data_IF_612291573306
#
_entry.id   IF_612291573306
#
_cell.length_a   1.000
_cell.length_b   1.000
_cell.length_c   1.000
_cell.angle_alpha   90.00
_cell.angle_beta   90.00
_cell.angle_gamma   90.00
#
_symmetry.space_group_name_H-M   'P 1'
#
loop_
_entity.id
_entity.type
_entity.pdbx_description
1 polymer ?
#
# COMPACT_ATOMS: atom_id res chain seq x y z
N UNK A 1 -15.13 13.19 -12.90
CA UNK A 1 -15.79 12.21 -14.15
C UNK A 1 -15.22 10.77 -13.65
N UNK A 2 -15.76 9.68 -12.99
CA UNK A 2 -15.46 8.39 -13.02
C UNK A 2 -14.41 7.63 -13.90
N UNK A 3 -12.80 7.37 -13.10
CA UNK A 3 -11.99 6.24 -13.92
C UNK A 3 -12.56 5.74 -15.38
N UNK A 4 -13.42 5.13 -15.12
CA UNK A 4 -14.07 4.30 -16.05
C UNK A 4 -14.62 4.35 -17.74
N UNK A 5 -15.17 6.30 -17.15
CA UNK A 5 -16.14 6.91 -18.00
C UNK A 5 -14.57 7.87 -18.77
N UNK A 6 -13.31 8.23 -18.04
CA UNK A 6 -12.37 8.22 -18.68
C UNK A 6 -11.71 7.46 -20.01
N UNK A 7 -11.40 6.30 -19.05
CA UNK A 7 -11.04 5.27 -20.39
C UNK A 7 -12.11 5.01 -21.72
N UNK A 8 -13.03 5.02 -21.31
CA UNK A 8 -14.33 4.78 -22.35
C UNK A 8 -13.90 6.13 -23.31
N UNK A 9 -14.30 7.03 -22.86
CA UNK A 9 -13.90 8.52 -23.54
C UNK A 9 -12.91 8.24 -24.38
N UNK A 10 -11.38 8.10 -23.62
CA UNK A 10 -10.40 7.45 -24.77
C UNK A 10 -10.59 6.57 -25.91
N UNK A 11 -11.46 5.64 -25.59
CA UNK A 11 -11.54 4.28 -26.91
C UNK A 11 -12.38 4.83 -27.73
N UNK A 12 -13.66 5.59 -27.42
CA UNK A 12 -14.02 6.28 -28.41
C UNK A 12 -13.54 7.55 -28.95
N UNK A 13 -12.50 7.94 -29.19
CA UNK A 13 -11.99 9.05 -29.28
C UNK A 13 -11.87 10.67 -29.24
N UNK A 14 -13.21 10.59 -27.84
CA UNK A 14 -13.77 11.74 -27.82
C UNK A 14 -12.41 12.62 -26.83
N UNK A 15 -11.34 11.90 -25.90
CA UNK A 15 -9.86 12.45 -26.01
C UNK A 15 -8.86 12.17 -26.63
N UNK A 16 -8.08 13.34 -27.50
CA UNK A 16 -7.11 13.11 -28.67
C UNK A 16 -5.84 14.26 -28.05
N UNK A 17 -4.53 13.57 -28.46
CA UNK A 17 -3.78 14.46 -27.84
C UNK A 17 -2.56 15.01 -29.42
N UNK A 18 -2.48 15.95 -29.58
CA UNK A 18 -2.10 16.68 -30.91
C UNK A 18 -3.09 16.20 -31.58
N UNK A 19 -3.95 16.30 -32.08
CA UNK A 19 -5.43 15.84 -32.98
C UNK A 19 -5.39 14.29 -33.36
N UNK A 20 -4.63 13.59 -32.69
CA UNK A 20 -4.71 11.85 -32.75
C UNK A 20 -5.25 11.33 -31.76
N UNK A 21 -5.65 10.23 -32.23
CA UNK A 21 -6.22 8.84 -30.90
C UNK A 21 -5.25 8.45 -30.07
N UNK A 22 -5.32 8.63 -28.84
CA UNK A 22 -4.24 8.28 -28.28
C UNK A 22 -4.31 6.87 -27.19
N UNK A 23 -3.51 5.93 -27.24
CA UNK A 23 -2.98 4.48 -26.59
C UNK A 23 -3.44 4.89 -25.02
N UNK A 24 -4.46 4.28 -24.93
CA UNK A 24 -4.57 4.02 -22.81
C UNK A 24 -3.14 4.30 -22.44
N UNK A 25 -2.14 3.96 -22.55
CA UNK A 25 -0.87 3.81 -21.57
C UNK A 25 0.03 4.98 -22.36
N UNK A 26 -0.37 6.25 -23.16
CA UNK A 26 0.55 7.41 -23.41
C UNK A 26 0.62 8.78 -22.32
N UNK A 27 1.70 8.50 -21.91
CA UNK A 27 2.59 9.76 -21.16
C UNK A 27 2.61 10.96 -21.82
N UNK A 28 1.55 12.40 -21.18
CA UNK A 28 1.80 13.37 -21.66
C UNK A 28 2.98 13.71 -21.45
N UNK A 29 3.62 14.36 -22.60
CA UNK A 29 5.22 15.41 -22.30
C UNK A 29 4.88 16.60 -22.49
N UNK A 30 5.73 17.98 -21.83
CA UNK A 30 6.07 19.55 -21.74
C UNK A 30 5.47 19.44 -23.44
N UNK A 31 4.54 20.20 -23.81
CA UNK A 31 3.67 20.97 -25.10
C UNK A 31 2.86 19.89 -25.97
N UNK A 32 2.54 18.77 -25.15
CA UNK A 32 1.40 18.06 -25.49
C UNK A 32 0.19 18.49 -25.32
N UNK A 33 -0.40 19.31 -26.37
CA UNK A 33 -2.42 19.51 -26.67
C UNK A 33 -2.99 18.71 -26.44
N UNK A 34 -3.84 18.70 -25.70
CA UNK A 34 -4.89 17.41 -24.79
C UNK A 34 -6.25 18.22 -25.62
N UNK A 35 -7.07 17.66 -26.36
CA UNK A 35 -8.65 17.67 -26.83
C UNK A 35 -9.48 16.87 -26.22
N UNK A 36 -10.68 17.61 -25.60
CA UNK A 36 -11.80 17.13 -24.73
C UNK A 36 -12.80 17.42 -26.04
N UNK A 37 -13.63 16.71 -26.11
CA UNK A 37 -14.82 16.61 -26.91
C UNK A 37 -15.87 17.27 -25.52
N UNK A 38 -16.68 18.18 -26.33
CA UNK A 38 -17.23 19.30 -25.24
C UNK A 38 -18.37 18.57 -24.49
N UNK A 39 -18.85 17.59 -24.78
CA UNK A 39 -19.63 16.45 -24.03
C UNK A 39 -19.14 15.81 -22.91
N UNK A 40 -17.80 16.15 -22.82
CA UNK A 40 -17.51 15.51 -21.42
C UNK A 40 -16.93 16.42 -20.45
N UNK A 41 -17.05 17.88 -20.63
CA UNK A 41 -17.24 18.98 -19.77
C UNK A 41 -18.44 19.23 -19.30
N UNK A 42 -18.56 19.51 -18.18
CA UNK A 42 -19.65 19.97 -17.45
C UNK A 42 -20.02 21.31 -18.06
N UNK A 43 -21.25 21.54 -18.11
CA UNK A 43 -21.96 23.21 -18.52
C UNK A 43 -21.64 23.71 -17.53
N UNK A 44 -20.52 24.37 -17.80
CA UNK A 44 -20.05 25.54 -16.71
C UNK A 44 -19.77 26.75 -17.59
N UNK A 45 -20.68 27.78 -17.43
CA UNK A 45 -20.75 29.05 -18.07
C UNK A 45 -19.87 29.63 -18.21
N UNK A 46 -18.63 29.36 -18.78
CA UNK A 46 -17.50 30.67 -18.49
C UNK A 46 -17.93 32.14 -18.36
N UNK A 47 -17.49 32.69 -17.63
CA UNK A 47 -17.42 34.32 -17.87
C UNK A 47 -17.20 34.51 -19.26
N UNK A 48 -17.39 35.50 -19.92
CA UNK A 48 -16.92 36.49 -21.14
C UNK A 48 -15.68 36.92 -20.74
N UNK A 49 -14.63 37.27 -21.65
CA UNK A 49 -13.13 37.42 -21.47
C UNK A 49 -13.24 38.55 -21.26
N UNK A 50 -12.74 38.93 -19.76
CA UNK A 50 -12.28 40.36 -19.42
C UNK A 50 -11.13 40.47 -20.04
N UNK A 51 -11.23 41.90 -20.58
CA UNK A 51 -9.82 42.36 -20.90
C UNK A 51 -8.98 42.36 -20.00
N UNK A 52 -7.49 42.06 -19.84
CA UNK A 52 -6.41 42.22 -19.64
C UNK A 52 -5.95 43.58 -19.43
N UNK A 53 -5.69 44.48 -18.21
CA UNK A 53 -5.06 45.11 -17.76
C UNK A 53 -3.48 45.54 -18.41
N UNK A 54 -3.31 46.40 -18.66
CA UNK A 54 -1.81 46.18 -18.97
C UNK A 54 -1.11 46.86 -17.41
N UNK A 55 -0.17 45.31 -17.70
CA UNK A 55 0.83 46.31 -16.12
C UNK A 55 2.38 46.63 -16.63
N UNK A 56 3.11 47.62 -16.11
CA UNK A 56 4.15 47.99 -16.63
C UNK A 56 4.88 47.05 -15.93
N UNK A 57 6.06 47.00 -17.14
CA UNK A 57 7.20 46.11 -16.20
C UNK A 57 8.36 47.03 -15.42
N UNK A 58 8.56 46.66 -14.37
CA UNK A 58 9.60 47.20 -13.37
C UNK A 58 11.19 46.49 -14.02
N UNK A 59 12.40 47.43 -13.84
CA UNK A 59 13.70 47.58 -14.37
C UNK A 59 14.44 46.21 -13.11
N UNK A 60 14.78 45.54 -13.53
CA UNK A 60 16.67 45.13 -13.26
C UNK A 60 16.93 45.79 -12.02
N UNK A 61 16.87 45.27 -10.84
CA UNK A 61 18.11 45.25 -9.45
C UNK A 61 18.75 44.45 -8.91
N UNK A 62 20.11 44.79 -8.68
CA UNK A 62 21.32 43.82 -8.64
C UNK A 62 21.19 42.37 -7.64
N UNK A 63 21.70 41.86 -7.54
CA UNK A 63 21.79 40.45 -6.18
C UNK A 63 23.44 41.14 -5.60
N UNK A 64 23.20 40.90 -3.72
CA UNK A 64 24.19 40.76 -3.46
C UNK A 64 24.45 39.43 -3.15
N UNK A 65 26.16 38.54 -3.22
CA UNK A 65 26.47 37.56 -2.37
C UNK A 65 26.28 37.23 -1.25
N UNK A 66 26.03 35.82 -1.05
CA UNK A 66 25.94 36.08 0.63
C UNK A 66 27.45 35.79 1.16
N UNK A 67 27.40 36.05 2.69
CA UNK A 67 28.61 35.69 3.36
C UNK A 67 28.30 34.56 4.12
N UNK A 68 29.82 34.03 4.24
CA UNK A 68 29.83 32.44 5.18
C UNK A 68 29.84 33.45 6.58
N UNK A 69 29.27 32.53 7.54
CA UNK A 69 29.66 32.50 9.23
C UNK A 69 30.26 30.98 9.26
N UNK A 70 31.35 30.74 9.56
CA UNK A 70 31.73 29.56 10.36
C UNK A 70 31.53 29.95 11.67
N UNK A 71 30.89 28.58 12.31
CA UNK A 71 31.32 28.52 13.74
C UNK A 71 31.38 26.66 14.11
N UNK A 72 32.84 26.87 15.22
CA UNK A 72 33.01 25.30 15.53
C UNK A 72 32.19 25.49 16.80
N UNK A 73 31.65 23.97 17.36
CA UNK A 73 31.79 23.26 18.05
C UNK A 73 32.27 21.57 18.31
N UNK A 74 33.12 22.03 19.48
CA UNK A 74 34.01 20.60 19.48
C UNK A 74 33.21 19.44 20.25
N UNK A 75 33.73 18.33 19.53
CA UNK A 75 33.70 16.92 20.01
C UNK A 75 34.01 17.00 21.58
N UNK A 76 32.90 16.32 22.32
CA UNK A 76 33.37 15.34 23.74
C UNK A 76 32.50 14.08 23.87
N UNK A 77 33.73 13.18 23.71
CA UNK A 77 33.30 11.93 24.07
C UNK A 77 32.63 11.68 24.92
N UNK A 78 31.99 10.31 25.11
CA UNK A 78 31.65 9.64 26.10
C UNK A 78 29.97 8.70 25.97
N UNK A 79 30.72 7.33 25.66
CA UNK A 79 29.76 5.88 25.16
C UNK A 79 29.10 5.82 26.38
N UNK A 80 27.75 5.01 26.73
CA UNK A 80 27.70 4.02 27.71
C UNK A 80 27.02 2.83 26.70
N UNK A 81 27.06 1.58 27.07
CA UNK A 81 26.70 0.56 26.92
C UNK A 81 25.32 -0.07 26.71
N UNK A 82 24.91 -0.83 25.13
CA UNK A 82 24.02 -1.40 25.17
C UNK A 82 23.00 -2.08 25.94
N UNK A 83 22.10 -1.83 26.66
CA UNK A 83 21.42 -3.29 27.19
C UNK A 83 20.38 -3.50 25.56
N UNK A 84 19.69 -4.62 25.76
CA UNK A 84 19.26 -5.19 24.50
C UNK A 84 18.04 -4.97 25.21
N UNK A 85 16.69 -4.91 23.81
CA UNK A 85 15.22 -4.87 24.48
C UNK A 85 14.46 -3.47 24.61
N UNK A 86 14.70 -2.72 23.16
CA UNK A 86 13.48 -1.77 23.18
C UNK A 86 12.46 -2.02 22.16
N UNK A 87 11.73 -1.94 22.15
CA UNK A 87 10.46 -2.11 21.11
C UNK A 87 10.20 -0.85 20.77
N UNK A 88 10.83 -0.37 19.58
CA UNK A 88 10.43 1.16 19.09
C UNK A 88 9.28 1.39 18.98
N UNK A 89 8.32 2.62 19.49
CA UNK A 89 7.12 2.94 19.80
C UNK A 89 7.31 3.70 18.42
N UNK A 90 6.98 3.32 17.48
CA UNK A 90 6.75 4.24 16.66
C UNK A 90 5.15 4.86 16.92
N UNK A 91 5.71 6.82 17.14
CA UNK A 91 4.71 7.51 17.51
C UNK A 91 4.12 8.41 16.06
N UNK A 92 2.55 8.02 15.86
CA UNK A 92 1.95 8.56 14.82
C UNK A 92 1.83 10.32 14.84
N UNK A 93 2.70 10.47 14.35
CA UNK A 93 2.35 12.10 13.68
C UNK A 93 0.94 11.58 12.90
N UNK A 94 0.34 12.51 12.66
CA UNK A 94 -0.92 12.51 12.04
C UNK A 94 -0.62 13.02 10.38
N UNK A 95 -0.22 11.69 9.74
CA UNK A 95 0.08 12.28 8.45
C UNK A 95 -0.83 13.29 7.92
N UNK A 96 -0.89 13.92 6.67
CA UNK A 96 -1.69 15.18 5.73
C UNK A 96 -2.61 13.82 4.98
N UNK A 97 -3.76 13.90 4.87
CA UNK A 97 -4.89 12.61 4.47
C UNK A 97 -4.58 12.03 3.13
N UNK A 98 -3.24 12.63 2.01
CA UNK A 98 -3.02 12.42 0.80
C UNK A 98 -1.88 11.83 0.99
N UNK A 99 -1.46 11.51 1.95
CA UNK A 99 0.32 11.09 2.48
C UNK A 99 0.07 9.59 2.96
N UNK A 100 0.53 8.62 1.88
CA UNK A 100 0.85 6.96 2.24
C UNK A 100 1.53 6.71 3.34
N UNK A 101 1.12 6.37 4.70
CA UNK A 101 2.02 5.83 5.79
C UNK A 101 2.97 5.53 5.37
N UNK A 102 4.45 5.51 5.63
CA UNK A 102 5.39 4.79 6.21
C UNK A 102 5.54 4.47 7.25
N UNK A 103 5.75 2.73 7.64
CA UNK A 103 6.34 1.69 8.08
C UNK A 103 7.82 2.03 8.61
N UNK A 104 8.38 1.85 7.62
CA UNK A 104 9.98 2.02 7.77
C UNK A 104 10.66 2.68 6.83
N UNK A 105 11.69 3.47 7.27
CA UNK A 105 12.85 3.54 6.25
C UNK A 105 13.84 2.87 6.18
N UNK A 106 14.23 1.74 5.93
CA UNK A 106 15.77 1.55 5.76
C UNK A 106 16.74 1.63 4.44
N UNK A 107 17.73 1.09 5.17
CA UNK A 107 18.76 1.23 3.31
C UNK A 107 18.65 0.96 2.45
N UNK A 108 17.65 -0.53 2.36
CA UNK A 108 17.42 -1.40 0.71
C UNK A 108 16.29 -1.11 0.52
N UNK A 109 15.09 -1.04 1.56
CA UNK A 109 13.47 -1.00 1.71
C UNK A 109 12.97 -0.02 2.20
N UNK A 110 11.62 0.16 1.67
CA UNK A 110 11.10 1.05 2.02
C UNK A 110 9.50 0.28 2.26
N UNK A 111 9.12 0.40 3.72
CA UNK A 111 8.00 -0.81 4.04
C UNK A 111 6.62 0.50 4.09
N UNK A 112 5.49 0.21 3.65
CA UNK A 112 4.73 1.05 3.94
C UNK A 112 2.97 0.32 4.56
N UNK A 113 2.15 1.79 5.27
CA UNK A 113 0.64 0.94 5.62
C UNK A 113 0.13 1.55 4.51
N UNK A 114 -0.11 0.15 3.23
CA UNK A 114 -1.13 0.49 1.93
C UNK A 114 -2.28 1.00 2.29
N UNK A 115 -3.33 1.96 1.93
CA UNK A 115 -4.15 2.07 1.84
C UNK A 115 -5.56 1.09 1.05
N UNK A 116 -6.81 0.89 1.42
CA UNK A 116 -7.54 0.44 0.37
C UNK A 116 -7.88 1.26 -0.59
N UNK A 117 -8.71 0.85 -2.20
CA UNK A 117 -8.88 0.95 -3.10
C UNK A 117 -7.69 1.95 -4.44
N UNK A 118 -6.34 1.31 -4.08
CA UNK A 118 -5.54 2.00 -4.62
C UNK A 118 -4.34 0.41 -4.82
N UNK A 119 -4.54 0.40 -6.72
CA UNK A 119 -4.14 -1.29 -6.96
C UNK A 119 -2.20 -1.02 -6.69
N UNK A 120 -1.55 -1.88 -6.23
CA UNK A 120 0.16 -1.90 -6.65
C UNK A 120 1.04 -1.74 -7.40
N UNK A 121 0.40 -2.09 -8.71
CA UNK A 121 0.76 -1.73 -9.88
C UNK A 121 -0.06 -1.03 -10.98
N UNK A 122 0.33 -0.13 -11.92
CA UNK A 122 -0.35 0.21 -13.31
C UNK A 122 -1.04 1.65 -12.94
N UNK A 123 -1.94 2.10 -13.67
CA UNK A 123 -2.13 3.66 -13.49
C UNK A 123 -2.25 4.17 -12.55
N UNK A 124 -2.20 5.18 -11.67
CA UNK A 124 -2.40 5.75 -10.66
C UNK A 124 -2.67 4.60 -9.08
N UNK A 125 -1.14 3.67 -9.62
CA UNK A 125 -0.93 2.64 -8.19
C UNK A 125 -0.46 3.62 -7.37
N UNK A 126 -0.21 2.46 -6.00
CA UNK A 126 1.14 3.19 -5.24
C UNK A 126 2.34 3.26 -6.02
N UNK A 127 2.99 2.62 -6.73
CA UNK A 127 4.17 2.38 -7.49
C UNK A 127 4.39 3.78 -8.24
N UNK A 128 3.36 4.08 -8.79
CA UNK A 128 3.75 5.46 -9.41
C UNK A 128 3.65 6.54 -9.02
N UNK A 129 2.84 6.69 -7.93
CA UNK A 129 2.53 7.67 -6.70
C UNK A 129 3.91 7.56 -5.97
N UNK A 130 4.42 6.35 -5.43
CA UNK A 130 6.22 6.48 -4.93
C UNK A 130 7.42 6.69 -5.84
N UNK A 131 6.83 6.65 -7.24
CA UNK A 131 7.66 7.03 -7.92
C UNK A 131 9.32 7.91 -7.79
N UNK A 132 8.75 9.17 -7.89
CA UNK A 132 9.97 10.34 -7.64
C UNK A 132 10.18 9.55 -6.14
N UNK A 133 9.50 9.36 -4.67
CA UNK A 133 10.23 9.51 -3.61
C UNK A 133 10.66 8.32 -3.74
N UNK A 134 10.77 7.31 -4.09
CA UNK A 134 11.49 6.19 -4.38
C UNK A 134 12.93 6.20 -5.12
N UNK A 135 12.86 7.48 -6.33
CA UNK A 135 13.78 7.64 -7.20
C UNK A 135 14.89 8.52 -6.49
N UNK A 136 14.39 9.33 -5.31
CA UNK A 136 15.16 10.87 -4.87
C UNK A 136 15.46 9.71 -3.54
N UNK A 137 15.00 8.84 -2.99
CA UNK A 137 15.66 7.53 -1.86
C UNK A 137 16.75 6.97 -2.41
N UNK A 138 16.72 7.06 -3.88
CA UNK A 138 17.51 5.89 -4.20
C UNK A 138 19.14 6.10 -3.67
N UNK A 139 19.89 4.94 -2.57
CA UNK A 139 21.39 5.23 -2.81
C UNK A 139 21.89 4.24 -3.72
N UNK A 140 23.26 5.07 -4.33
CA UNK A 140 23.70 4.39 -5.88
C UNK A 140 22.54 4.60 -6.90
N UNK A 141 22.40 5.65 -7.39
CA UNK A 141 21.56 6.00 -9.10
C UNK A 141 22.37 4.85 -9.96
N UNK A 142 22.11 3.36 -10.22
CA UNK A 142 22.63 2.96 -11.01
C UNK A 142 21.66 3.00 -11.99
N UNK A 143 22.26 3.58 -13.53
CA UNK A 143 20.73 3.58 -14.58
C UNK A 143 20.08 2.42 -15.20
N UNK A 144 20.10 0.79 -14.41
CA UNK A 144 19.81 0.20 -14.82
C UNK A 144 18.64 -0.21 -13.25
N UNK A 145 18.86 -0.03 -12.83
CA UNK A 145 18.04 -0.58 -11.62
C UNK A 145 16.76 0.95 -11.10
N UNK A 146 15.67 -0.14 -10.96
CA UNK A 146 14.15 0.72 -10.44
C UNK A 146 13.72 0.50 -9.45
N UNK A 147 13.89 1.01 -8.67
CA UNK A 147 13.14 1.01 -7.54
C UNK A 147 11.56 0.69 -7.32
N UNK A 148 11.06 -0.26 -6.64
CA UNK A 148 9.65 -0.82 -6.99
C UNK A 148 9.11 -1.69 -5.84
N UNK A 149 8.07 -2.10 -6.30
CA UNK A 149 7.62 -2.99 -5.24
C UNK A 149 7.59 -4.39 -5.36
N UNK A 150 8.09 -5.14 -3.88
CA UNK A 150 8.54 -6.33 -3.62
C UNK A 150 7.88 -7.29 -3.74
N UNK A 151 6.42 -7.33 -3.31
CA UNK A 151 5.39 -8.11 -3.56
C UNK A 151 4.27 -7.41 -3.69
N UNK A 152 3.07 -7.88 -4.01
CA UNK A 152 1.66 -7.29 -4.12
C UNK A 152 0.59 -7.53 -3.27
N UNK A 153 -0.48 -6.76 -2.83
CA UNK A 153 -1.83 -6.71 -2.32
C UNK A 153 -2.43 -6.53 -3.19
N UNK A 154 -4.23 -6.35 -2.82
CA UNK A 154 -4.97 -6.69 -4.01
C UNK A 154 -5.68 -5.05 -4.02
N UNK A 155 -6.44 -4.55 -4.72
CA UNK A 155 -6.62 -2.95 -4.83
C UNK A 155 -7.27 -2.74 -3.48
N UNK A 156 -7.85 -3.25 -2.85
CA UNK A 156 -9.08 -2.91 -1.63
C UNK A 156 -8.17 -3.53 -0.43
N UNK A 157 -7.01 -4.79 -0.49
CA UNK A 157 -6.27 -5.44 0.69
C UNK A 157 -5.53 -5.03 0.95
N UNK A 158 -5.57 -3.89 2.76
CA UNK A 158 -4.93 -2.93 3.32
C UNK A 158 -3.33 -3.84 3.72
N UNK A 159 -2.48 -2.57 4.63
CA UNK A 159 -1.23 -2.77 5.12
C UNK A 159 0.03 -3.06 4.82
N UNK A 160 0.74 -4.11 5.17
CA UNK A 160 2.05 -4.12 4.45
C UNK A 160 2.64 -4.66 3.32
N UNK A 161 3.14 -3.22 2.90
CA UNK A 161 3.83 -3.19 1.21
C UNK A 161 5.17 -2.75 0.90
N UNK A 162 6.27 -3.73 0.90
CA UNK A 162 7.20 -3.65 0.72
C UNK A 162 7.58 -3.24 -0.71
N UNK A 163 8.71 -2.12 -0.53
CA UNK A 163 9.31 -1.54 -1.59
C UNK A 163 10.87 -2.01 -1.85
N UNK A 164 11.46 -1.88 -2.96
CA UNK A 164 13.05 -1.62 -2.92
C UNK A 164 13.30 -0.48 -3.33
N UNK A 165 14.63 0.16 -2.39
CA UNK A 165 15.19 1.14 -2.54
C UNK A 165 16.44 0.77 -3.57
N UNK A 166 16.96 -0.52 -2.96
CA UNK A 166 18.11 -0.49 -3.67
C UNK A 166 18.16 -2.00 -4.67
N UNK A 167 19.05 -2.69 -4.95
CA UNK A 167 19.00 -3.67 -5.89
C UNK A 167 19.24 -4.60 -5.35
N UNK A 168 20.28 -4.59 -3.89
CA UNK A 168 20.64 -5.37 -3.03
C UNK A 168 19.48 -5.77 -2.37
N UNK A 169 18.35 -5.01 -1.79
CA UNK A 169 17.10 -4.61 -1.37
C UNK A 169 16.01 -5.91 -2.09
N UNK A 170 16.43 -5.61 -3.72
CA UNK A 170 15.55 -6.34 -4.30
C UNK A 170 15.59 -7.91 -4.28
N UNK A 171 16.89 -7.92 -4.37
CA UNK A 171 17.59 -9.72 -4.57
C UNK A 171 17.41 -10.70 -3.52
N UNK A 172 17.79 -9.94 -2.16
CA UNK A 172 17.79 -10.34 -0.73
C UNK A 172 16.20 -11.00 -0.29
N UNK A 173 15.14 -9.69 -1.01
CA UNK A 173 13.99 -10.04 -0.29
C UNK A 173 13.12 -10.91 -1.65
N UNK A 174 13.73 -10.93 -2.37
CA UNK A 174 13.54 -11.98 -3.16
C UNK A 174 13.78 -13.48 -3.03
N UNK A 175 15.16 -13.51 -2.42
CA UNK A 175 15.79 -14.40 -2.24
C UNK A 175 15.46 -15.23 -0.94
N UNK A 176 14.56 -14.13 -0.03
CA UNK A 176 13.55 -14.66 1.34
C UNK A 176 11.98 -15.12 1.08
N UNK A 177 11.70 -14.50 -0.36
CA UNK A 177 10.54 -15.10 -0.68
C UNK A 177 10.41 -16.22 -1.28
N UNK A 178 11.17 -17.22 -2.16
CA UNK A 178 11.61 -18.20 -2.99
C UNK A 178 12.38 -18.99 -1.56
N UNK A 179 12.98 -18.80 -0.99
CA UNK A 179 12.67 -19.67 0.46
C UNK A 179 11.87 -19.78 1.44
N UNK A 180 10.78 -19.38 1.41
CA UNK A 180 9.88 -18.97 2.54
C UNK A 180 10.25 -18.57 3.69
N UNK A 181 11.11 -17.68 3.75
CA UNK A 181 11.33 -17.42 5.08
C UNK A 181 11.01 -15.83 5.71
N UNK A 182 9.81 -15.59 4.83
CA UNK A 182 9.19 -14.38 5.48
C UNK A 182 7.75 -14.66 5.99
N UNK A 183 7.37 -14.53 6.85
CA UNK A 183 5.93 -14.88 7.33
C UNK A 183 5.08 -13.82 6.83
N UNK A 184 4.10 -13.87 6.37
CA UNK A 184 3.10 -13.09 6.24
C UNK A 184 1.70 -13.72 6.94
N UNK A 185 1.21 -12.74 8.08
CA UNK A 185 0.03 -12.97 8.56
C UNK A 185 -0.72 -11.44 8.29
N UNK A 186 -2.52 -11.96 7.75
CA UNK A 186 -3.41 -11.47 7.41
C UNK A 186 -4.58 -11.56 8.70
N UNK A 187 -4.75 -10.34 8.96
CA UNK A 187 -6.33 -10.60 9.68
C UNK A 187 -7.30 -9.93 8.29
N UNK A 188 -8.39 -10.45 9.06
CA UNK A 188 -9.84 -10.59 7.68
C UNK A 188 -11.10 -11.23 8.30
N UNK A 189 -12.22 -10.49 7.97
CA UNK A 189 -13.58 -11.18 8.87
C UNK A 189 -13.76 -11.99 7.50
N UNK A 190 -14.23 -12.81 8.19
CA UNK A 190 -15.46 -14.08 7.13
C UNK A 190 -16.86 -14.38 7.92
N UNK A 191 -17.82 -14.53 6.61
CA UNK A 191 -19.11 -15.12 7.06
C UNK A 191 -18.99 -16.30 7.71
N UNK A 192 -20.01 -16.34 8.56
CA UNK A 192 -20.36 -17.65 9.05
C UNK A 192 -18.93 -18.20 10.31
N UNK A 193 -19.40 -19.16 10.67
CA UNK A 193 -18.32 -19.94 11.81
C UNK A 193 -17.30 -20.95 11.16
N UNK A 194 -15.87 -20.20 10.89
CA UNK A 194 -14.59 -20.81 10.16
C UNK A 194 -14.00 -21.10 11.41
N UNK A 195 -13.45 -22.81 11.47
CA UNK A 195 -12.67 -23.43 12.18
C UNK A 195 -11.06 -22.95 11.65
N UNK A 196 -10.06 -23.01 12.74
CA UNK A 196 -8.92 -23.09 12.60
C UNK A 196 -8.23 -24.16 11.45
N UNK A 197 -7.52 -24.20 10.74
CA UNK A 197 -7.66 -24.96 9.81
C UNK A 197 -6.47 -24.83 8.29
N UNK A 198 -5.98 -26.09 7.77
CA UNK A 198 -4.76 -25.33 6.78
C UNK A 198 -5.68 -25.26 5.31
N UNK A 199 -5.96 -24.63 4.85
CA UNK A 199 -6.38 -24.99 3.03
C UNK A 199 -5.50 -24.81 2.35
N UNK A 200 -5.65 -26.09 1.49
CA UNK A 200 -5.16 -26.26 0.14
C UNK A 200 -5.81 -26.92 -1.15
N UNK A 201 -5.11 -25.72 -1.82
CA UNK A 201 -6.21 -25.48 -3.30
C UNK A 201 -4.52 -26.09 -4.45
N UNK A 202 -5.59 -26.38 -5.75
CA UNK A 202 -4.04 -26.19 -6.75
C UNK A 202 -5.11 -25.89 -7.47
N UNK A 203 -3.67 -24.89 -8.42
CA UNK A 203 -3.73 -23.80 -9.45
C UNK A 203 -2.76 -23.89 -10.68
N UNK A 204 -3.09 -24.53 -11.50
CA UNK A 204 -2.41 -24.90 -12.20
C UNK A 204 -1.37 -25.45 -12.42
N UNK A 205 -1.34 -26.67 -11.45
CA UNK A 205 -0.64 -27.89 -10.86
C UNK A 205 0.39 -27.42 -9.96
N UNK A 206 0.20 -26.12 -9.50
CA UNK A 206 0.63 -25.34 -8.33
C UNK A 206 -0.03 -25.50 -7.12
N UNK A 207 0.67 -26.26 -6.14
CA UNK A 207 0.05 -26.11 -4.75
C UNK A 207 -0.44 -25.01 -4.17
N UNK A 208 -1.34 -24.45 -3.53
CA UNK A 208 -1.69 -23.25 -3.11
C UNK A 208 -2.35 -24.01 -1.63
N UNK A 209 -1.48 -23.17 -0.54
CA UNK A 209 -1.47 -23.36 0.54
C UNK A 209 -1.65 -21.93 1.58
N UNK A 210 -2.97 -21.58 2.45
CA UNK A 210 -3.18 -20.68 3.66
C UNK A 210 -3.63 -21.32 4.72
N UNK A 211 -2.99 -21.17 5.61
CA UNK A 211 -2.73 -21.28 7.36
C UNK A 211 -3.86 -20.49 7.67
N UNK A 212 -5.07 -21.13 8.56
CA UNK A 212 -6.41 -20.23 8.93
C UNK A 212 -6.47 -20.44 10.16
N UNK A 213 -5.96 -19.33 10.99
CA UNK A 213 -6.80 -20.01 12.36
C UNK A 213 -8.07 -18.67 13.18
N UNK A 214 -9.09 -19.37 13.86
CA UNK A 214 -10.29 -18.35 14.50
C UNK A 214 -9.91 -17.62 15.94
N UNK A 215 -9.90 -16.28 15.42
CA UNK A 215 -9.26 -15.65 16.64
C UNK A 215 -10.36 -15.60 17.44
N UNK A 216 -11.71 -15.35 17.17
CA UNK A 216 -12.81 -15.43 17.49
C UNK A 216 -14.36 -15.09 16.38
N UNK A 217 -15.35 -15.68 17.30
CA UNK A 217 -16.94 -16.19 16.27
C UNK A 217 -17.75 -15.25 17.34
N UNK A 218 -18.25 -13.96 16.60
CA UNK A 218 -19.76 -13.11 16.76
C UNK A 218 -20.93 -13.85 16.26
N UNK A 219 -21.91 -14.37 17.22
CA UNK A 219 -22.77 -15.32 16.86
C UNK A 219 -23.73 -14.52 15.87
N UNK A 220 -23.84 -13.17 16.51
CA UNK A 220 -25.00 -12.12 16.11
C UNK A 220 -24.70 -11.76 15.29
N UNK A 221 -23.54 -11.20 14.37
CA UNK A 221 -23.30 -10.78 12.91
C UNK A 221 -23.27 -12.29 12.19
N UNK A 222 -23.19 -13.34 12.58
CA UNK A 222 -22.45 -14.37 11.89
C UNK A 222 -20.83 -14.24 11.00
N UNK A 223 -20.33 -13.58 11.57
CA UNK A 223 -18.73 -13.73 10.99
C UNK A 223 -17.99 -14.17 11.80
N UNK A 224 -16.37 -14.47 11.77
CA UNK A 224 -15.68 -14.88 12.47
C UNK A 224 -14.69 -14.08 11.49
N UNK A 225 -13.72 -13.74 13.00
CA UNK A 225 -12.23 -13.07 12.85
C UNK A 225 -11.27 -13.87 12.91
N UNK A 226 -10.43 -14.05 12.00
CA UNK A 226 -9.61 -14.60 11.05
C UNK A 226 -7.74 -14.15 10.97
N UNK A 227 -6.98 -14.77 11.47
CA UNK A 227 -5.73 -14.11 10.79
C UNK A 227 -5.28 -15.73 10.11
N UNK A 228 -4.78 -15.40 9.08
CA UNK A 228 -3.99 -15.78 7.93
C UNK A 228 -2.96 -15.99 7.51
N UNK A 229 -1.79 -16.91 7.99
CA UNK A 229 -0.60 -16.97 7.66
C UNK A 229 -0.67 -17.80 5.97
N UNK A 230 0.22 -16.94 5.27
CA UNK A 230 0.07 -16.96 3.65
C UNK A 230 1.62 -18.08 3.54
N UNK A 231 1.34 -19.68 3.42
CA UNK A 231 2.36 -20.29 2.78
C UNK A 231 2.73 -19.99 1.50
N UNK A 232 1.72 -19.93 0.32
CA UNK A 232 2.42 -19.31 -0.90
C UNK A 232 1.38 -17.99 -1.09
N UNK A 233 1.70 -17.32 -1.92
CA UNK A 233 1.56 -16.12 -2.08
C UNK A 233 0.92 -15.87 -3.73
N UNK A 234 -0.34 -16.67 -4.00
CA UNK A 234 -1.18 -16.30 -5.01
C UNK A 234 -1.92 -14.98 -5.51
N UNK A 235 -2.47 -14.39 -7.11
CA UNK A 235 -3.65 -13.63 -6.73
C UNK A 235 -4.75 -13.92 -6.32
N UNK A 236 -5.15 -13.08 -5.47
CA UNK A 236 -6.54 -13.16 -4.60
C UNK A 236 -6.77 -14.96 -3.62
N UNK A 237 -5.37 -15.12 -2.99
CA UNK A 237 -5.58 -16.35 -2.58
C UNK A 237 -5.59 -16.64 -1.18
N UNK A 238 -6.20 -15.40 -0.52
CA UNK A 238 -6.92 -15.99 1.08
C UNK A 238 -8.49 -15.76 0.44
N UNK A 239 -8.95 -14.83 -0.60
CA UNK A 239 -10.25 -14.72 -1.42
C UNK A 239 -10.35 -16.10 -1.65
N UNK A 240 -9.62 -16.17 -2.57
CA UNK A 240 -10.41 -17.77 -3.01
C UNK A 240 -10.39 -18.73 -1.84
N UNK A 241 -9.11 -19.49 -0.98
CA UNK A 241 -9.60 -20.18 -0.09
C UNK A 241 -10.86 -19.81 0.43
N UNK A 242 -10.79 -18.62 1.15
CA UNK A 242 -12.37 -18.48 2.04
C UNK A 242 -13.64 -18.93 1.20
N UNK A 243 -13.63 -18.91 0.16
CA UNK A 243 -15.05 -18.88 -0.90
C UNK A 243 -14.56 -20.43 -0.76
N UNK A 244 -13.52 -21.21 -0.87
CA UNK A 244 -13.53 -22.25 -1.75
C UNK A 244 -13.73 -23.52 -0.13
N UNK A 245 -13.82 -22.82 1.04
CA UNK A 245 -14.38 -23.30 2.27
C UNK A 245 -15.75 -23.18 2.38
N UNK A 246 -16.18 -22.30 1.93
CA UNK A 246 -18.22 -21.81 1.90
C UNK A 246 -17.78 -20.22 3.30
N UNK A 247 -16.84 -19.73 3.14
CA UNK A 247 -16.59 -18.74 3.97
C UNK A 247 -15.80 -17.44 3.36
N UNK A 248 -16.55 -16.90 2.53
CA UNK A 248 -16.22 -15.86 1.84
C UNK A 248 -15.72 -14.75 2.55
N UNK A 249 -15.12 -13.69 2.42
CA UNK A 249 -14.77 -13.06 3.24
C UNK A 249 -15.66 -11.73 3.25
N UNK A 250 -16.22 -11.06 4.53
CA UNK A 250 -17.41 -10.26 4.48
C UNK A 250 -17.08 -8.90 3.59
N UNK A 251 -18.06 -8.35 2.87
CA UNK A 251 -17.90 -7.70 1.35
C UNK A 251 -17.17 -7.84 0.14
N UNK A 252 -17.11 -9.23 0.35
CA UNK A 252 -15.79 -9.60 -1.25
C UNK A 252 -17.10 -10.28 -2.04
N UNK A 253 -17.32 -8.98 -3.29
CA UNK A 253 -18.41 -9.37 -4.16
C UNK A 253 -18.11 -10.14 -5.02
N UNK A 254 -16.81 -9.83 -5.64
CA UNK A 254 -16.17 -11.11 -6.36
C UNK A 254 -16.14 -12.76 -5.83
N UNK A 255 -16.16 -12.89 -5.31
CA UNK A 255 -16.01 -13.93 -4.46
C UNK A 255 -17.34 -14.65 -3.49
N UNK A 256 -18.08 -14.03 -3.51
CA UNK A 256 -19.48 -14.43 -2.99
C UNK A 256 -19.87 -13.66 -1.45
N UNK A 257 -18.99 -12.82 -0.78
CA UNK A 257 -19.14 -12.57 0.74
C UNK A 257 -20.27 -10.96 0.56
N UNK A 258 -21.23 -11.27 -0.53
CA UNK A 258 -22.36 -10.31 0.00
C UNK A 258 -22.03 -9.05 -0.02
N UNK A 259 -22.65 -8.25 1.02
CA UNK A 259 -22.82 -6.50 0.91
C UNK A 259 -21.49 -6.37 1.70
N UNK A 260 -20.45 -5.18 1.86
CA UNK A 260 -20.15 -5.09 3.22
C UNK A 260 -20.42 -4.55 4.20
N UNK A 261 -19.85 -4.91 5.27
CA UNK A 261 -19.66 -4.46 6.93
C UNK A 261 -20.13 -3.24 6.65
N UNK A 262 -21.31 -2.88 7.73
CA UNK A 262 -21.95 -1.51 8.33
C UNK A 262 -20.16 -0.72 8.47
N UNK A 263 -20.65 0.86 7.86
CA UNK A 263 -19.27 1.14 7.12
C UNK A 263 -18.17 0.88 6.88
N UNK A 264 -18.38 -0.37 6.18
CA UNK A 264 -16.73 -0.12 5.61
C UNK A 264 -17.70 -0.37 3.75
N UNK A 265 -16.74 -0.26 2.99
CA UNK A 265 -17.28 0.00 1.74
C UNK A 265 -16.33 -1.32 0.32
N UNK A 266 -15.47 -2.05 0.88
CA UNK A 266 -14.83 -3.18 0.49
C UNK A 266 -14.82 -4.33 1.52
N UNK A 267 -14.30 -5.74 1.43
CA UNK A 267 -14.35 -6.51 2.30
C UNK A 267 -12.91 -5.85 3.35
N UNK A 268 -13.37 -6.52 4.46
CA UNK A 268 -12.05 -6.20 5.39
C UNK A 268 -10.90 -7.54 5.13
N UNK A 269 -9.62 -7.52 4.95
CA UNK A 269 -8.64 -7.95 4.24
C UNK A 269 -7.51 -7.39 4.84
N UNK A 270 -6.50 -7.49 5.82
CA UNK A 270 -5.58 -6.53 5.69
C UNK A 270 -4.05 -7.38 6.38
N UNK A 271 -3.10 -6.62 5.39
CA UNK A 271 -1.76 -7.33 5.40
C UNK A 271 -0.95 -6.98 6.96
N UNK A 272 -1.82 -7.55 8.00
CA UNK A 272 -1.14 -7.23 9.19
C UNK A 272 0.44 -7.02 9.83
N UNK A 273 0.89 -8.26 9.61
CA UNK A 273 2.25 -8.90 10.12
C UNK A 273 3.43 -8.75 9.50
N UNK A 274 4.58 -8.64 8.76
CA UNK A 274 5.68 -9.03 8.19
C UNK A 274 6.56 -9.87 8.88
N UNK A 275 6.79 -11.02 9.40
CA UNK A 275 8.35 -11.49 10.10
C UNK A 275 9.21 -11.95 9.55
N UNK A 276 10.51 -11.33 9.40
CA UNK A 276 11.71 -11.51 8.92
C UNK A 276 12.75 -12.49 9.21
N UNK A 277 13.26 -13.35 8.99
CA UNK A 277 14.26 -14.03 8.99
C UNK A 277 15.54 -13.58 9.68
N UNK A 278 16.32 -14.32 10.89
CA UNK A 278 17.27 -13.75 12.16
C UNK A 278 18.38 -13.23 10.74
N UNK A 279 18.17 -13.81 9.75
CA UNK A 279 19.76 -13.13 8.76
C UNK A 279 19.34 -12.08 8.07
N UNK A 280 18.07 -11.39 8.65
CA UNK A 280 17.60 -9.87 8.05
C UNK A 280 18.62 -8.91 7.75
N UNK A 281 18.91 -7.60 7.50
CA UNK A 281 19.47 -6.67 7.28
C UNK A 281 19.38 -6.28 8.63
N UNK A 282 20.58 -5.37 9.54
CA UNK A 282 20.61 -4.78 11.12
C UNK A 282 19.22 -4.05 11.10
N UNK A 283 19.04 -3.02 10.00
CA UNK A 283 17.90 -1.88 10.11
C UNK A 283 16.71 -2.16 10.01
N UNK A 284 16.62 -3.60 9.91
CA UNK A 284 15.01 -4.28 9.73
C UNK A 284 14.84 -4.62 11.20
N UNK A 285 13.90 -4.36 11.41
CA UNK A 285 13.57 -5.44 12.49
C UNK A 285 12.98 -6.35 12.29
N UNK A 286 12.72 -7.40 13.30
CA UNK A 286 12.01 -8.72 13.26
C UNK A 286 10.39 -9.24 12.50
N UNK A 287 9.99 -8.25 12.95
CA UNK A 287 8.10 -8.01 12.77
C UNK A 287 8.18 -6.32 12.75
N UNK A 288 7.69 -6.40 11.44
CA UNK A 288 6.61 -5.34 10.78
C UNK A 288 5.45 -5.77 11.14
N UNK A 289 4.70 -4.59 12.08
CA UNK A 289 2.65 -4.85 11.72
C UNK A 289 2.84 -3.22 11.47
N UNK A 290 1.83 -3.68 10.72
CA UNK A 290 0.59 -2.62 10.53
C UNK A 290 -0.50 -2.16 11.05
N UNK A 291 -0.57 -0.78 11.20
CA UNK A 291 -1.84 -0.21 12.01
C UNK A 291 -2.81 -0.58 11.44
N UNK A 292 -4.04 -0.87 11.86
CA UNK A 292 -5.55 -1.27 10.98
C UNK A 292 -6.07 0.42 10.62
N UNK A 293 -6.50 0.68 9.61
CA UNK A 293 -7.37 1.87 9.30
C UNK A 293 -8.69 1.78 10.29
N UNK A 294 -9.41 3.10 10.03
CA UNK A 294 -10.19 3.46 10.71
C UNK A 294 -11.37 2.90 10.72
N UNK A 295 -11.82 2.31 9.62
CA UNK A 295 -12.97 1.11 8.88
C UNK A 295 -12.84 -0.19 9.08
N UNK A 296 -11.64 -0.65 9.51
CA UNK A 296 -11.42 -1.71 9.69
C UNK A 296 -11.02 -2.48 11.42
N UNK A 297 -10.50 -1.17 12.02
CA UNK A 297 -10.09 -0.66 13.75
C UNK A 297 -11.59 -0.78 14.54
N UNK A 298 -12.67 0.32 13.77
CA UNK A 298 -14.06 0.25 14.22
C UNK A 298 -14.95 -0.75 14.24
N UNK A 299 -15.09 -1.75 12.63
CA UNK A 299 -15.56 -3.00 12.68
C UNK A 299 -15.25 -3.83 13.71
N UNK A 300 -13.35 -4.02 14.05
CA UNK A 300 -12.87 -5.11 14.83
C UNK A 300 -13.28 -5.06 16.04
N UNK A 301 -13.50 -3.69 16.74
CA UNK A 301 -13.92 -3.16 18.12
C UNK A 301 -14.96 -3.68 18.47
N UNK A 302 -15.97 -3.21 17.24
CA UNK A 302 -17.28 -3.07 17.42
C UNK A 302 -17.71 -4.68 17.34
N UNK A 303 -17.18 -5.84 16.50
CA UNK A 303 -17.54 -7.09 16.36
C UNK A 303 -16.62 -8.00 17.33
N UNK A 304 -15.53 -7.67 17.80
CA UNK A 304 -14.76 -8.57 18.77
C UNK A 304 -13.96 -7.81 19.19
N UNK A 305 -14.19 -7.16 20.38
CA UNK A 305 -13.68 -6.15 21.02
C UNK A 305 -12.06 -6.71 21.73
N UNK A 306 -11.95 -8.25 22.22
CA UNK A 306 -10.34 -8.74 22.54
C UNK A 306 -9.90 -9.15 21.53
N UNK A 307 -9.97 -8.80 20.36
CA UNK A 307 -9.33 -9.60 18.73
C UNK A 307 -7.78 -9.27 18.86
N UNK A 308 -7.32 -8.19 19.37
CA UNK A 308 -5.69 -8.19 19.32
C UNK A 308 -5.15 -9.29 20.23
N UNK A 309 -5.49 -9.11 21.65
CA UNK A 309 -4.87 -9.79 22.20
C UNK A 309 -4.89 -11.31 21.94
N UNK A 310 -6.27 -11.75 21.48
CA UNK A 310 -5.90 -13.48 21.16
C UNK A 310 -5.38 -13.42 19.43
N UNK A 311 -5.80 -12.66 18.93
CA UNK A 311 -4.71 -12.85 17.65
C UNK A 311 -3.24 -13.04 18.26
N UNK A 312 -2.97 -11.79 18.90
CA UNK A 312 -0.77 -12.09 19.29
C UNK A 312 -0.61 -13.23 19.59
N UNK A 313 -1.91 -14.00 20.86
CA UNK A 313 -1.41 -15.28 21.01
C UNK A 313 -1.30 -16.28 20.22
N UNK A 314 -2.28 -16.14 19.01
CA UNK A 314 -2.13 -16.68 18.05
C UNK A 314 -0.66 -16.82 17.41
N UNK A 315 -0.47 -15.48 17.04
CA UNK A 315 1.22 -15.57 16.22
C UNK A 315 2.24 -15.64 16.90
N UNK A 316 2.26 -15.46 18.36
CA UNK A 316 3.11 -15.78 19.50
C UNK A 316 3.26 -17.78 19.10
N UNK A 317 2.30 -18.23 19.31
CA UNK A 317 2.25 -19.58 19.39
C UNK A 317 2.58 -20.46 18.16
N UNK A 318 3.46 -19.92 16.87
CA UNK A 318 3.27 -20.16 15.85
C UNK A 318 4.63 -20.20 15.27
#
# INVERSE_FOLDING_TARGET
MPISKLYEAIRKGLIRINGKRTPLNYRTAPGDVLTIAAILLPETRLPPPQAAPDIPVPALLHRPAPTTHTSNIQASSSAPALKADTAISISHTAAAPDEIPRLLIATDILIINKPAGIPVHGIYSIAEQLATTLSDMAVNNSLSFRPGPLHRLDKDTTGVLCFSRTLAGAQWFSECLRKKTIDKYYLGIVHGKLSSQLITTSDNGVTLQTQCFCVDYNAQADTSLMVFRLITGKKHQIRKHTRHVGHPLAGDTRYGGGRPLPHCTHYLLHAWRLVFPASRPTDIPTCIEAPLFPEMDASLTHLFPDWRRHAEQIVESV
#
